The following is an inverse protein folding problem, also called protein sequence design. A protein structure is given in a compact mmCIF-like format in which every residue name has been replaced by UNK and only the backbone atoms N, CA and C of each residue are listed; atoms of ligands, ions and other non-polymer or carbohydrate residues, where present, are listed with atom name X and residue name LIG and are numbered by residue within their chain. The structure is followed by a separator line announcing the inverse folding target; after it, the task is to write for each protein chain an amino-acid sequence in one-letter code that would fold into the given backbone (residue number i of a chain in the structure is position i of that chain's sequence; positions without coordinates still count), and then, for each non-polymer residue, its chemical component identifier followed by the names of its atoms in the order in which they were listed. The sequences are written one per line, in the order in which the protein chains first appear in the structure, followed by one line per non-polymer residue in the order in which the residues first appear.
data_IF_601631848263
#
_entry.id   IF_601631848263
#
_cell.length_a   1.000
_cell.length_b   1.000
_cell.length_c   1.000
_cell.angle_alpha   90.00
_cell.angle_beta   90.00
_cell.angle_gamma   90.00
#
_symmetry.space_group_name_H-M   'P 1'
#
loop_
_entity.id
_entity.type
_entity.pdbx_description
1 polymer ?
#
# COMPACT_ATOMS: atom_id res chain seq x y z
N UNK A 1 -39.82 3.36 -63.30
CA UNK A 1 -39.72 1.68 -62.89
C UNK A 1 -39.17 1.36 -61.70
N UNK A 2 -38.97 2.15 -60.53
CA UNK A 2 -39.51 1.38 -59.47
C UNK A 2 -38.54 0.69 -58.16
N UNK A 3 -38.37 2.23 -57.65
CA UNK A 3 -37.30 1.88 -56.40
C UNK A 3 -38.60 1.83 -55.59
N UNK A 4 -38.35 0.47 -55.37
CA UNK A 4 -39.24 -0.37 -54.19
C UNK A 4 -38.96 -1.32 -53.29
N UNK A 5 -39.04 -1.70 -52.20
CA UNK A 5 -38.46 -2.62 -51.38
C UNK A 5 -37.39 -2.43 -51.34
N UNK A 6 -37.21 -2.22 -49.46
CA UNK A 6 -38.02 -1.67 -48.36
C UNK A 6 -37.32 -1.11 -47.43
N UNK A 7 -38.04 -0.64 -46.80
CA UNK A 7 -39.67 -0.50 -45.66
C UNK A 7 -38.55 -1.51 -44.86
N UNK A 8 -38.65 -0.92 -43.73
CA UNK A 8 -38.35 -1.07 -42.38
C UNK A 8 -37.46 0.08 -41.11
N UNK A 9 -38.39 0.97 -41.58
CA UNK A 9 -39.63 1.64 -39.87
C UNK A 9 -38.62 0.88 -38.76
N UNK A 10 -37.74 1.91 -38.23
CA UNK A 10 -38.04 1.97 -36.71
C UNK A 10 -37.25 3.56 -36.12
N UNK A 11 -38.11 4.94 -36.54
CA UNK A 11 -38.62 5.48 -35.53
C UNK A 11 -38.32 5.44 -34.18
N UNK A 12 -37.66 6.65 -34.15
CA UNK A 12 -38.41 7.02 -32.41
C UNK A 12 -37.74 6.47 -31.42
N UNK A 13 -36.83 7.48 -30.34
CA UNK A 13 -37.19 7.82 -29.11
C UNK A 13 -36.05 8.25 -28.28
N UNK A 14 -36.00 9.48 -28.42
CA UNK A 14 -35.34 10.35 -27.25
C UNK A 14 -35.98 9.76 -26.23
N UNK A 15 -34.91 9.15 -25.61
CA UNK A 15 -34.72 8.46 -23.51
C UNK A 15 -34.16 9.69 -23.14
N UNK A 16 -34.80 11.11 -22.27
CA UNK A 16 -34.00 11.66 -21.62
C UNK A 16 -34.50 10.90 -20.41
N UNK A 17 -32.74 10.36 -19.60
CA UNK A 17 -33.20 9.99 -18.34
C UNK A 17 -32.98 11.04 -17.08
N UNK A 18 -34.49 11.60 -16.74
CA UNK A 18 -34.47 12.34 -15.97
C UNK A 18 -34.86 11.31 -14.85
N UNK A 19 -33.18 11.15 -14.16
CA UNK A 19 -33.68 10.48 -12.77
C UNK A 19 -33.43 11.20 -11.59
N UNK A 20 -34.73 11.48 -11.34
CA UNK A 20 -35.11 12.34 -9.60
C UNK A 20 -35.38 10.65 -8.44
N UNK A 21 -34.55 10.35 -7.84
CA UNK A 21 -34.83 9.36 -6.90
C UNK A 21 -34.32 9.75 -5.67
N UNK A 22 -34.63 10.21 -4.74
CA UNK A 22 -34.69 10.22 -3.65
C UNK A 22 -34.84 8.58 -2.77
N UNK A 23 -33.95 9.06 -2.20
CA UNK A 23 -33.32 7.75 -1.10
C UNK A 23 -33.28 8.19 -0.04
N UNK A 24 -33.68 8.05 1.33
CA UNK A 24 -33.11 8.46 2.55
C UNK A 24 -32.96 7.14 2.87
N UNK A 25 -31.52 7.24 3.24
CA UNK A 25 -31.05 5.79 3.69
C UNK A 25 -29.79 5.77 4.89
N UNK A 26 -30.11 6.06 5.89
CA UNK A 26 -29.24 5.66 7.06
C UNK A 26 -27.95 6.28 6.64
N UNK A 27 -27.80 7.12 7.40
CA UNK A 27 -26.44 7.95 8.00
C UNK A 27 -26.04 6.39 9.00
N UNK A 28 -25.35 5.45 9.09
CA UNK A 28 -25.28 4.48 9.62
C UNK A 28 -23.71 5.46 10.49
N UNK A 29 -24.32 5.97 11.30
CA UNK A 29 -23.64 6.22 12.64
C UNK A 29 -23.36 4.92 13.26
N UNK A 30 -21.84 4.35 13.24
CA UNK A 30 -21.31 3.36 12.92
C UNK A 30 -19.59 2.88 13.41
N UNK A 31 -19.25 3.38 14.10
CA UNK A 31 -17.21 2.82 13.75
C UNK A 31 -16.77 3.66 14.43
N UNK A 32 -16.79 4.72 15.73
CA UNK A 32 -15.48 5.41 16.49
C UNK A 32 -14.44 4.34 16.78
N UNK A 33 -14.30 4.05 15.97
CA UNK A 33 -13.11 2.59 16.62
C UNK A 33 -12.71 1.96 15.23
N UNK A 34 -12.32 2.48 14.02
CA UNK A 34 -11.71 1.52 13.34
C UNK A 34 -10.37 0.53 13.30
N UNK A 35 -10.87 -0.46 13.37
CA UNK A 35 -9.69 -1.08 12.48
C UNK A 35 -9.32 -1.00 11.60
N UNK A 36 -7.84 -0.32 11.31
CA UNK A 36 -7.39 -0.28 9.62
C UNK A 36 -5.98 -0.30 9.57
N UNK A 37 -5.71 -0.36 8.35
CA UNK A 37 -4.03 -0.55 7.97
C UNK A 37 -3.27 0.38 7.30
N UNK A 38 -2.02 0.65 7.82
CA UNK A 38 -1.35 2.16 7.34
C UNK A 38 0.03 1.54 6.86
N UNK A 39 0.30 2.00 5.99
CA UNK A 39 1.59 1.82 5.27
C UNK A 39 2.90 2.85 5.19
N UNK A 40 3.84 2.40 5.84
CA UNK A 40 4.77 3.88 5.92
C UNK A 40 5.96 3.47 6.58
N UNK A 41 6.96 4.87 6.85
CA UNK A 41 8.32 3.96 7.41
C UNK A 41 8.84 4.65 8.83
N UNK A 42 9.08 3.65 9.45
CA UNK A 42 9.38 3.78 10.77
C UNK A 42 10.41 5.12 11.18
N UNK A 43 9.98 5.63 12.26
CA UNK A 43 10.94 6.58 12.35
C UNK A 43 11.45 7.23 13.74
N UNK A 44 11.07 5.88 15.20
CA UNK A 44 11.43 5.38 16.35
C UNK A 44 10.64 4.66 16.86
N UNK A 45 11.45 3.78 17.64
CA UNK A 45 10.80 3.29 18.66
C UNK A 45 10.13 3.44 19.65
N UNK A 46 9.22 2.02 20.26
CA UNK A 46 8.02 2.61 20.93
C UNK A 46 6.89 3.29 20.72
N UNK A 47 6.82 4.00 19.83
CA UNK A 47 6.00 4.49 18.16
C UNK A 47 6.50 4.28 16.76
N UNK A 48 5.47 4.10 16.26
CA UNK A 48 5.89 3.96 14.55
C UNK A 48 5.52 5.20 13.63
N UNK A 49 5.57 5.86 13.41
CA UNK A 49 4.87 7.12 12.32
C UNK A 49 4.70 6.37 11.08
N UNK A 50 3.48 6.44 10.63
CA UNK A 50 2.68 6.23 9.28
C UNK A 50 2.27 7.32 8.87
N UNK A 51 2.87 7.43 8.01
CA UNK A 51 1.69 8.69 6.89
C UNK A 51 1.74 9.93 8.00
N UNK A 52 2.39 10.15 9.24
CA UNK A 52 2.58 10.96 10.26
C UNK A 52 1.26 10.76 11.15
N UNK A 53 0.61 9.40 11.21
CA UNK A 53 0.26 9.27 12.40
C UNK A 53 0.87 8.47 13.14
N UNK A 54 0.79 8.45 14.21
CA UNK A 54 2.13 7.96 15.86
C UNK A 54 1.28 6.80 15.94
N UNK A 55 1.68 5.35 15.67
CA UNK A 55 1.02 4.19 16.47
C UNK A 55 1.71 3.39 17.60
N UNK A 56 1.56 2.95 18.90
CA UNK A 56 1.96 2.57 19.49
C UNK A 56 2.10 1.30 19.30
N UNK A 57 3.33 1.05 19.47
CA UNK A 57 3.73 -0.53 18.80
C UNK A 57 3.89 -1.51 20.49
N UNK A 58 4.08 -1.04 21.57
CA UNK A 58 4.06 -1.75 22.93
C UNK A 58 3.49 -2.80 23.27
N UNK A 59 2.84 -3.02 22.33
CA UNK A 59 2.10 -4.51 22.42
C UNK A 59 2.03 -5.01 20.83
N UNK A 60 2.55 -4.73 20.17
CA UNK A 60 2.40 -5.02 18.73
C UNK A 60 2.95 -6.57 17.99
N UNK A 61 2.36 -6.71 17.72
CA UNK A 61 3.24 -8.52 17.62
C UNK A 61 3.94 -8.09 15.62
N UNK A 62 5.08 -8.69 16.08
CA UNK A 62 5.91 -8.35 15.14
C UNK A 62 6.66 -9.62 14.37
N UNK A 63 6.40 -9.37 12.75
CA UNK A 63 6.70 -10.23 11.59
C UNK A 63 7.21 -10.02 10.65
N UNK A 64 8.44 -10.72 10.18
CA UNK A 64 9.03 -10.60 9.01
C UNK A 64 9.35 -11.21 8.29
N UNK A 65 9.03 -11.56 6.87
CA UNK A 65 8.49 -12.60 5.76
C UNK A 65 7.89 -13.42 6.22
N UNK A 66 6.98 -12.84 7.26
CA UNK A 66 5.49 -14.21 7.63
C UNK A 66 6.28 -14.47 8.92
N UNK A 67 7.71 -14.64 9.38
CA UNK A 67 8.05 -15.02 10.38
C UNK A 67 8.22 -14.19 11.56
N UNK A 68 7.78 -14.95 12.92
CA UNK A 68 7.65 -14.04 14.43
C UNK A 68 9.48 -12.95 14.35
N UNK A 69 8.75 -11.64 14.48
CA UNK A 69 10.20 -10.89 14.59
C UNK A 69 10.03 -10.28 16.15
N UNK A 70 11.07 -9.23 15.98
CA UNK A 70 10.89 -8.31 17.48
C UNK A 70 11.05 -6.96 16.84
N UNK A 71 10.91 -5.89 17.68
CA UNK A 71 10.98 -4.67 17.44
C UNK A 71 12.41 -4.46 16.72
N UNK A 72 13.51 -4.58 17.30
CA UNK A 72 14.78 -4.41 17.47
C UNK A 72 15.30 -5.29 16.01
N UNK A 73 14.87 -6.13 15.41
CA UNK A 73 15.02 -6.77 13.81
C UNK A 73 14.87 -5.92 13.32
N UNK A 74 13.78 -4.40 12.78
CA UNK A 74 13.12 -3.12 12.10
C UNK A 74 14.56 -2.24 12.31
N UNK A 75 14.21 -1.52 10.87
CA UNK A 75 15.88 -0.32 10.89
C UNK A 75 14.47 0.79 10.39
N UNK A 76 14.96 2.16 10.83
CA UNK A 76 14.77 3.67 10.35
C UNK A 76 14.57 3.10 9.35
N UNK A 77 13.56 3.96 8.56
CA UNK A 77 13.54 3.82 7.00
C UNK A 77 12.80 3.08 6.49
N UNK A 78 12.81 1.27 7.13
CA UNK A 78 12.00 0.74 6.47
C UNK A 78 10.14 0.72 6.39
N UNK A 79 9.51 0.46 5.08
CA UNK A 79 8.55 0.16 4.68
C UNK A 79 8.25 -0.53 5.63
N UNK A 80 6.99 -0.34 6.44
CA UNK A 80 5.95 -1.66 7.46
C UNK A 80 4.76 -1.26 6.78
N UNK A 81 4.10 -2.48 6.97
CA UNK A 81 2.49 -2.70 7.47
C UNK A 81 1.82 -2.70 8.30
N UNK A 82 1.74 -1.37 9.30
CA UNK A 82 1.42 -1.35 10.45
C UNK A 82 -0.65 -1.96 10.71
N UNK A 83 -0.90 -2.49 11.13
CA UNK A 83 -2.53 -2.82 11.28
C UNK A 83 -2.56 -2.68 12.96
N UNK A 84 -3.55 -1.62 13.04
CA UNK A 84 -3.97 -1.12 14.38
C UNK A 84 -5.65 -0.40 14.18
N UNK A 85 -5.76 0.03 15.27
CA UNK A 85 -6.70 1.23 15.40
C UNK A 85 -6.01 2.25 15.72
N UNK A 86 -7.03 3.22 15.14
CA UNK A 86 -7.00 4.42 15.17
C UNK A 86 -7.49 5.51 16.18
N UNK A 87 -7.14 6.55 16.76
CA UNK A 87 -8.01 7.55 17.92
C UNK A 87 -9.33 8.04 16.66
N UNK A 88 -9.79 8.84 17.84
CA UNK A 88 -11.09 9.42 17.30
C UNK A 88 -10.53 10.52 16.43
N UNK A 89 -9.51 11.72 16.55
CA UNK A 89 -8.84 12.32 15.73
C UNK A 89 -7.41 12.27 14.32
N UNK A 90 -7.72 10.67 14.20
CA UNK A 90 -6.66 9.88 13.03
C UNK A 90 -4.78 10.45 13.58
N UNK A 91 -5.10 11.29 14.67
CA UNK A 91 -3.54 11.38 14.98
C UNK A 91 -2.48 10.96 15.37
N UNK A 92 -2.60 9.57 16.36
CA UNK A 92 -2.36 8.65 16.80
C UNK A 92 -3.26 7.15 17.08
N UNK A 93 -2.73 6.09 16.74
CA UNK A 93 -2.88 4.68 16.72
C UNK A 93 -2.42 3.81 18.00
N UNK A 94 -3.01 2.74 17.88
CA UNK A 94 -2.35 1.27 18.15
C UNK A 94 -2.07 0.02 17.72
N UNK A 95 -1.60 -0.27 17.39
CA UNK A 95 -0.75 -1.17 16.59
C UNK A 95 -1.01 -2.59 16.94
N UNK A 96 -1.38 -3.12 16.62
CA UNK A 96 -1.96 -4.75 16.54
C UNK A 96 -0.85 -5.50 15.96
N UNK A 97 -0.17 -5.40 14.92
CA UNK A 97 0.52 -5.95 14.27
C UNK A 97 1.15 -4.87 13.25
N UNK A 98 3.24 -5.47 13.44
CA UNK A 98 3.67 -4.72 12.58
C UNK A 98 4.11 -5.77 11.42
N UNK A 99 4.34 -5.68 10.14
CA UNK A 99 4.75 -6.13 9.19
C UNK A 99 5.77 -5.22 8.39
N UNK A 100 6.85 -6.44 8.05
CA UNK A 100 7.83 -6.20 7.10
C UNK A 100 7.41 -6.82 6.05
N UNK A 101 7.19 -7.10 4.88
CA UNK A 101 7.74 -8.06 3.46
C UNK A 101 8.88 -7.05 2.93
N UNK A 102 9.51 -8.06 2.72
CA UNK A 102 10.98 -7.58 1.50
C UNK A 102 10.08 -8.12 0.13
N UNK A 103 10.14 -6.79 -0.89
CA UNK A 103 9.40 -7.29 -2.27
C UNK A 103 10.71 -7.99 -3.00
N UNK A 104 12.00 -8.14 -2.85
CA UNK A 104 12.64 -8.62 -3.15
C UNK A 104 14.03 -9.27 -2.86
N UNK A 105 14.33 -10.67 -2.96
CA UNK A 105 15.02 -11.10 -1.79
C UNK A 105 16.10 -12.60 -2.44
N UNK A 106 17.34 -12.07 -2.54
CA UNK A 106 17.97 -12.72 -3.36
C UNK A 106 19.78 -12.68 -3.90
N UNK A 107 20.42 -12.87 -4.22
CA UNK A 107 21.64 -12.59 -4.97
C UNK A 107 21.60 -11.88 -6.02
N UNK A 108 22.61 -11.08 -6.19
CA UNK A 108 22.46 -9.88 -6.89
C UNK A 108 23.62 -11.19 -8.29
N UNK A 109 22.87 -10.98 -9.32
CA UNK A 109 23.12 -11.88 -10.49
C UNK A 109 23.25 -11.10 -11.74
N UNK A 110 23.34 -9.58 -11.61
CA UNK A 110 23.63 -8.54 -12.68
C UNK A 110 23.64 -7.27 -11.94
N UNK A 111 24.68 -6.44 -12.43
CA UNK A 111 24.69 -5.01 -12.01
C UNK A 111 24.95 -4.43 -13.63
N UNK A 112 23.86 -4.20 -14.45
CA UNK A 112 23.89 -3.51 -15.34
C UNK A 112 24.26 -2.02 -15.54
N UNK A 113 23.79 -1.27 -14.55
CA UNK A 113 24.56 0.26 -14.24
C UNK A 113 24.09 0.53 -13.06
N UNK A 114 25.09 0.40 -12.35
CA UNK A 114 24.80 0.82 -11.09
C UNK A 114 25.01 2.28 -10.69
N UNK A 115 25.80 3.03 -11.75
CA UNK A 115 25.28 4.46 -11.40
C UNK A 115 24.37 5.26 -11.78
N UNK A 116 23.29 4.56 -12.82
CA UNK A 116 21.76 4.30 -12.68
C UNK A 116 20.96 4.18 -11.47
N UNK A 117 21.84 3.33 -10.80
CA UNK A 117 21.33 2.20 -9.18
C UNK A 117 20.29 1.05 -10.11
N UNK A 118 20.74 0.39 -11.30
CA UNK A 118 20.01 -0.68 -11.64
C UNK A 118 20.61 -2.17 -11.32
N UNK A 119 20.22 -2.90 -10.84
CA UNK A 119 20.80 -4.28 -10.47
C UNK A 119 19.68 -5.09 -10.91
N UNK A 120 20.01 -6.49 -11.13
CA UNK A 120 19.14 -7.41 -11.08
C UNK A 120 19.92 -9.25 -10.28
N UNK A 121 18.20 -8.95 -9.96
CA UNK A 121 18.23 -9.75 -8.50
C UNK A 121 17.73 -10.97 -9.04
N UNK A 122 18.29 -12.19 -9.64
CA UNK A 122 17.54 -13.49 -9.41
C UNK A 122 16.49 -13.49 -11.06
N UNK A 123 17.24 -12.33 -11.84
CA UNK A 123 16.47 -12.42 -12.95
C UNK A 123 15.46 -11.23 -13.47
N UNK A 124 15.27 -10.74 -11.96
CA UNK A 124 14.45 -9.91 -12.00
C UNK A 124 15.29 -8.11 -11.94
N UNK A 125 14.67 -6.67 -12.58
CA UNK A 125 15.48 -5.77 -12.76
C UNK A 125 14.90 -5.28 -11.49
N UNK A 126 15.35 -4.48 -10.56
CA UNK A 126 15.10 -3.75 -9.83
C UNK A 126 16.21 -2.18 -9.87
N UNK A 127 15.44 -1.43 -9.64
CA UNK A 127 15.49 0.41 -9.62
C UNK A 127 15.87 0.63 -8.07
N UNK A 128 17.28 1.43 -8.34
CA UNK A 128 17.66 1.68 -6.25
C UNK A 128 17.33 2.95 -6.73
N UNK A 129 16.12 3.07 -5.30
CA UNK A 129 16.00 4.86 -5.26
C UNK A 129 16.97 5.05 -3.99
N UNK A 130 16.81 6.19 -3.10
CA UNK A 130 17.13 6.53 -1.80
C UNK A 130 16.38 5.55 -0.72
N UNK A 131 15.15 5.60 -1.29
CA UNK A 131 14.61 4.85 0.16
C UNK A 131 14.49 3.13 0.09
N UNK A 132 15.64 2.69 -0.78
CA UNK A 132 15.63 0.99 -0.73
C UNK A 132 16.56 1.13 0.64
N UNK A 133 16.48 0.22 1.26
CA UNK A 133 16.99 -0.48 2.56
C UNK A 133 17.98 -1.90 1.94
N UNK A 134 19.18 -1.60 1.80
CA UNK A 134 19.83 -2.79 1.82
C UNK A 134 20.22 -3.66 3.21
N UNK A 135 20.41 -5.18 3.25
CA UNK A 135 20.34 -5.91 4.24
C UNK A 135 22.13 -6.55 3.69
N UNK A 136 22.51 -6.63 4.62
CA UNK A 136 24.19 -7.30 4.76
C UNK A 136 25.10 -6.52 3.59
N UNK A 137 24.51 -5.12 3.16
CA UNK A 137 25.13 -4.11 2.42
C UNK A 137 25.13 -2.81 2.77
N UNK A 138 26.07 -1.99 3.21
CA UNK A 138 26.14 -0.21 3.52
C UNK A 138 26.06 0.36 2.62
N UNK A 139 25.70 -0.37 0.83
CA UNK A 139 25.09 0.75 0.22
C UNK A 139 25.52 -0.08 -1.13
N UNK A 140 24.88 0.39 -2.23
CA UNK A 140 25.09 0.29 -3.84
C UNK A 140 26.52 -0.11 -4.42
N UNK A 141 27.26 0.56 -3.56
CA UNK A 141 28.88 0.39 -3.88
C UNK A 141 29.67 -1.00 -3.55
N UNK A 142 28.56 -1.47 -2.64
CA UNK A 142 29.08 -2.94 -1.92
C UNK A 142 28.63 -3.71 -2.47
N UNK A 143 27.66 -4.06 -3.79
CA UNK A 143 27.22 -4.61 -4.65
C UNK A 143 27.98 -5.16 -5.90
#
# INVERSE_FOLDING_TARGET
MTARLAVLLMALSSMLSVSCGGGGGTLAGGGIGGTGISNGTVTAFGSIFVNGIEFDTSQAQFTRGGQPATESDFNVGEVVTVTGTFDENGRTGVAQQVMYESVVNGVVTNVPAIDDGEIEVLGQPVIITPANVFFNFLGVSEL
#
